data_IF_430611358147
#
_entry.id   IF_430611358147
#
_cell.length_a   1.000
_cell.length_b   1.000
_cell.length_c   1.000
_cell.angle_alpha   90.00
_cell.angle_beta   90.00
_cell.angle_gamma   90.00
#
_symmetry.space_group_name_H-M   'P 1'
#
loop_
_entity.id
_entity.type
_entity.pdbx_description
1 polymer ?
#
# COMPACT_ATOMS: atom_id res chain seq x y z
N UNK A 1 14.72 6.64 18.81
CA UNK A 1 15.62 7.50 19.06
C UNK A 1 16.52 8.15 18.18
N UNK A 2 17.17 9.40 18.47
CA UNK A 2 17.45 10.59 17.67
C UNK A 2 18.82 10.16 17.32
N UNK A 3 19.15 10.14 15.86
CA UNK A 3 20.90 9.87 15.88
C UNK A 3 21.52 11.42 15.94
N UNK A 4 22.61 11.30 15.53
CA UNK A 4 23.77 12.57 15.47
C UNK A 4 23.44 13.94 15.00
N UNK A 5 22.80 13.68 13.92
CA UNK A 5 21.27 14.47 13.01
C UNK A 5 20.34 15.42 13.71
N UNK A 6 20.03 14.65 14.83
CA UNK A 6 18.37 14.97 15.81
C UNK A 6 17.80 14.21 14.57
N UNK A 7 17.67 13.44 13.70
CA UNK A 7 16.91 12.94 13.22
C UNK A 7 15.88 10.99 13.18
N UNK A 8 14.77 10.98 14.01
CA UNK A 8 14.09 9.56 13.91
C UNK A 8 13.22 8.71 12.64
N UNK A 9 13.68 7.63 12.27
CA UNK A 9 13.37 7.62 11.48
C UNK A 9 12.68 5.97 11.92
N UNK A 10 11.28 5.16 11.01
CA UNK A 10 10.89 4.51 11.06
C UNK A 10 10.21 3.84 10.19
N UNK A 11 10.44 2.34 10.15
CA UNK A 11 9.93 1.66 8.72
C UNK A 11 8.85 0.69 8.96
N UNK A 12 7.75 0.37 8.56
CA UNK A 12 6.67 -0.43 8.25
C UNK A 12 5.94 -0.68 7.48
N UNK A 13 6.12 -1.94 6.82
CA UNK A 13 4.73 -2.43 5.79
C UNK A 13 3.42 -2.58 6.62
N UNK A 14 2.90 -2.61 7.60
CA UNK A 14 1.87 -2.61 8.08
C UNK A 14 0.96 -1.27 8.17
N UNK A 15 1.55 -0.10 7.93
CA UNK A 15 0.64 1.22 7.64
C UNK A 15 -0.40 1.22 6.66
N UNK A 16 -1.62 1.54 6.87
CA UNK A 16 -2.78 1.24 6.38
C UNK A 16 -3.25 3.26 5.98
N UNK A 17 -3.57 3.44 5.35
CA UNK A 17 -4.03 5.06 5.24
C UNK A 17 -4.49 5.58 6.47
N UNK A 18 -3.90 6.80 7.06
CA UNK A 18 -4.14 6.92 7.87
C UNK A 18 -2.97 8.51 8.59
N UNK A 19 -3.47 8.63 9.86
CA UNK A 19 -2.33 10.27 10.26
C UNK A 19 -1.57 9.64 11.27
N UNK A 20 -0.08 10.03 10.55
CA UNK A 20 1.09 9.32 11.56
C UNK A 20 1.33 10.83 12.12
N UNK A 21 1.75 10.22 13.41
CA UNK A 21 1.82 11.48 14.71
C UNK A 21 3.36 11.59 14.91
N UNK A 22 4.31 12.43 14.58
CA UNK A 22 5.80 12.60 15.52
C UNK A 22 5.53 13.59 16.49
N UNK A 23 6.21 12.90 18.28
CA UNK A 23 6.21 13.22 19.11
C UNK A 23 7.51 13.48 19.44
N UNK A 24 8.09 14.53 20.19
CA UNK A 24 9.45 14.51 20.94
C UNK A 24 9.09 15.10 21.79
N UNK A 25 9.48 14.46 22.95
CA UNK A 25 9.07 14.77 24.14
C UNK A 25 9.70 16.12 25.41
N UNK A 26 10.48 16.50 24.28
CA UNK A 26 11.63 17.44 25.00
C UNK A 26 12.93 16.75 25.37
N UNK A 27 13.96 17.80 26.20
CA UNK A 27 14.97 17.16 27.39
C UNK A 27 15.13 18.51 27.97
N UNK A 28 16.41 18.37 29.01
CA UNK A 28 16.71 19.25 29.84
C UNK A 28 17.22 20.51 29.34
N UNK A 29 16.89 21.21 28.43
CA UNK A 29 17.31 22.46 27.35
C UNK A 29 16.47 22.89 26.41
N UNK A 30 15.45 21.64 25.97
CA UNK A 30 15.14 21.27 25.13
C UNK A 30 13.45 21.09 24.95
N UNK A 31 12.11 22.08 24.56
CA UNK A 31 10.70 21.80 24.82
C UNK A 31 10.34 20.72 23.71
N UNK A 32 9.24 20.43 24.12
CA UNK A 32 8.18 19.29 23.40
C UNK A 32 8.19 19.75 22.60
N UNK A 33 7.67 19.11 21.13
CA UNK A 33 6.93 19.44 20.18
C UNK A 33 6.32 17.73 19.78
N UNK A 34 5.13 18.00 18.62
CA UNK A 34 4.61 17.58 17.70
C UNK A 34 3.98 17.73 16.51
N UNK A 35 4.06 16.47 15.94
CA UNK A 35 3.57 17.41 14.44
C UNK A 35 2.96 16.30 13.77
N UNK A 36 2.01 16.16 13.12
CA UNK A 36 1.16 14.81 12.28
C UNK A 36 1.20 15.22 10.72
N UNK A 37 1.39 13.98 10.01
CA UNK A 37 0.97 14.00 8.61
C UNK A 37 0.00 12.98 8.06
N UNK A 38 -0.71 13.23 7.09
CA UNK A 38 -1.81 11.94 6.53
C UNK A 38 -1.13 11.54 5.79
N UNK A 39 -0.74 10.09 5.72
CA UNK A 39 -0.28 9.20 4.56
C UNK A 39 -1.56 8.59 3.91
N UNK A 40 -1.68 8.66 2.80
CA UNK A 40 -2.23 7.67 2.07
C UNK A 40 -1.47 6.69 1.50
N UNK A 41 -2.21 5.41 1.80
CA UNK A 41 -1.46 4.03 0.82
C UNK A 41 -2.39 3.72 -0.06
N UNK A 42 -2.37 3.52 -1.60
CA UNK A 42 -3.42 3.29 -2.71
C UNK A 42 -2.92 1.65 -2.78
N UNK A 43 -4.07 1.32 -3.28
CA UNK A 43 -3.43 -0.40 -3.81
C UNK A 43 -2.83 0.00 -4.61
N UNK A 44 -2.25 -1.34 -4.66
CA UNK A 44 -1.62 -1.85 -6.28
C UNK A 44 -2.39 -2.29 -7.23
N UNK A 45 -1.85 -1.48 -8.68
CA UNK A 45 -2.93 -2.07 -9.93
C UNK A 45 -2.98 -3.66 -10.20
N UNK A 46 -4.08 -3.70 -10.39
CA UNK A 46 -4.45 -5.32 -11.06
C UNK A 46 -4.86 -4.94 -12.24
N UNK A 47 -4.56 -5.79 -13.21
CA UNK A 47 -5.41 -5.68 -14.39
C UNK A 47 -6.24 -7.59 -14.62
N UNK A 48 -7.60 -7.76 -15.16
CA UNK A 48 -7.66 -9.28 -15.32
C UNK A 48 -8.28 -9.13 -16.70
N UNK A 49 -7.60 -10.35 -17.36
CA UNK A 49 -8.42 -10.78 -18.91
C UNK A 49 -8.87 -11.95 -18.64
N UNK A 50 -9.81 -11.98 -19.86
CA UNK A 50 -10.80 -13.32 -19.90
C UNK A 50 -10.36 -14.08 -21.21
N UNK A 51 -10.26 -15.30 -21.15
CA UNK A 51 -10.02 -15.69 -22.62
C UNK A 51 -10.87 -16.74 -22.79
N UNK A 52 -11.73 -17.11 -24.22
CA UNK A 52 -12.15 -18.29 -24.06
C UNK A 52 -11.94 -19.57 -25.32
N UNK A 53 -11.66 -20.29 -24.84
CA UNK A 53 -11.41 -21.28 -26.22
C UNK A 53 -12.17 -22.60 -26.15
N UNK A 54 -12.86 -22.95 -27.14
CA UNK A 54 -12.55 -22.04 -28.96
C UNK A 54 -13.59 -21.26 -28.90
N UNK A 55 -12.90 -19.93 -29.48
CA UNK A 55 -13.36 -18.72 -30.14
C UNK A 55 -13.10 -18.57 -31.37
N UNK A 56 -14.09 -18.41 -32.14
CA UNK A 56 -16.08 -18.64 -31.95
C UNK A 56 -16.11 -20.08 -31.94
N UNK A 57 -17.24 -20.17 -30.89
CA UNK A 57 -17.80 -22.00 -30.46
C UNK A 57 -19.05 -21.82 -31.35
N UNK A 58 -19.06 -23.10 -32.01
CA UNK A 58 -20.36 -23.96 -32.32
C UNK A 58 -21.54 -24.54 -30.95
N UNK A 59 -22.75 -24.30 -31.50
CA UNK A 59 -23.68 -24.78 -30.54
C UNK A 59 -23.84 -26.31 -30.12
N UNK A 60 -23.62 -26.37 -28.85
CA UNK A 60 -23.37 -27.57 -28.06
C UNK A 60 -21.49 -28.30 -27.77
N UNK A 61 -20.59 -26.61 -28.37
CA UNK A 61 -19.69 -27.07 -27.99
C UNK A 61 -19.24 -26.82 -26.56
N UNK A 62 -18.39 -27.54 -26.12
CA UNK A 62 -17.70 -27.20 -24.85
C UNK A 62 -16.80 -26.12 -24.86
N UNK A 63 -16.81 -24.66 -24.09
CA UNK A 63 -15.59 -24.00 -23.99
C UNK A 63 -15.37 -24.02 -22.49
N UNK A 64 -13.70 -23.32 -22.85
CA UNK A 64 -12.78 -23.05 -21.50
C UNK A 64 -13.09 -21.75 -21.40
N UNK A 65 -13.13 -21.51 -20.66
CA UNK A 65 -13.50 -20.08 -20.34
C UNK A 65 -12.31 -19.48 -19.11
N UNK A 66 -11.34 -18.55 -19.29
CA UNK A 66 -10.09 -18.30 -17.91
C UNK A 66 -9.77 -17.36 -17.72
N UNK A 67 -9.84 -16.79 -16.78
CA UNK A 67 -9.70 -15.37 -16.04
C UNK A 67 -8.33 -15.56 -15.50
N UNK A 68 -7.35 -14.39 -15.78
CA UNK A 68 -6.16 -13.77 -15.45
C UNK A 68 -5.83 -13.13 -14.77
N UNK A 69 -5.44 -12.97 -13.30
CA UNK A 69 -5.37 -11.78 -12.66
C UNK A 69 -4.02 -11.42 -12.71
N UNK A 70 -3.20 -10.13 -13.06
CA UNK A 70 -2.04 -9.45 -13.20
C UNK A 70 -2.11 -8.80 -11.66
N UNK A 71 -0.78 -8.74 -11.20
CA UNK A 71 -0.85 -7.08 -10.60
C UNK A 71 0.58 -6.41 -11.53
#
# INVERSE_FOLDING_TARGET
PLDAGGTACVTTSSLTNGTVTAVYNGGECFTSSTDATMVTVDPASSAVSVSVEPDPSVCGETVTVCATVTA
#
